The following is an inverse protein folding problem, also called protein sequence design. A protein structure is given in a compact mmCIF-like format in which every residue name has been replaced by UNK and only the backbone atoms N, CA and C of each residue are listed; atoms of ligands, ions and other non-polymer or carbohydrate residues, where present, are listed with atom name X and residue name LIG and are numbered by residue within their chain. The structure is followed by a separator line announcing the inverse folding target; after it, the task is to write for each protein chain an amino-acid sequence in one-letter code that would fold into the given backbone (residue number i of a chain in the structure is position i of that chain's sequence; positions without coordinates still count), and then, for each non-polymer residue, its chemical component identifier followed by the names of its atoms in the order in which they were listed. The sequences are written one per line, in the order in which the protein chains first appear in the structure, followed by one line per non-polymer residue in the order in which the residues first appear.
data_IF_846424000451
#
_entry.id   IF_846424000451
#
_cell.length_a   1.000
_cell.length_b   1.000
_cell.length_c   1.000
_cell.angle_alpha   90.00
_cell.angle_beta   90.00
_cell.angle_gamma   90.00
#
_symmetry.space_group_name_H-M   'P 1'
#
loop_
_entity.id
_entity.type
_entity.pdbx_description
1 polymer ?
#
# COMPACT_ATOMS: atom_id res chain seq x y z
N UNK A 1 -17.01 14.43 1.82
CA UNK A 1 -16.48 12.95 1.38
C UNK A 1 -15.36 12.57 2.25
N UNK A 2 -15.14 11.17 2.75
CA UNK A 2 -14.16 11.09 3.46
C UNK A 2 -12.72 10.90 2.16
N UNK A 3 -11.68 11.31 2.85
CA UNK A 3 -10.21 10.99 1.77
C UNK A 3 -9.92 9.10 1.85
N UNK A 4 -9.29 8.88 0.94
CA UNK A 4 -9.04 7.80 0.64
C UNK A 4 -7.29 7.23 0.87
N UNK A 5 -6.99 6.63 1.90
CA UNK A 5 -5.72 6.31 1.91
C UNK A 5 -5.76 4.62 1.66
N UNK A 6 -4.73 4.60 0.45
CA UNK A 6 -4.39 3.52 -0.15
C UNK A 6 -3.17 2.94 0.68
N UNK A 7 -3.25 1.32 0.83
CA UNK A 7 -1.71 1.36 1.31
C UNK A 7 -1.65 -0.27 0.69
N UNK A 8 -0.48 -0.04 -0.13
CA UNK A 8 -0.20 -1.14 -0.83
C UNK A 8 0.97 -1.82 -0.12
N UNK A 9 0.76 -3.09 -0.37
CA UNK A 9 2.30 -3.69 0.74
C UNK A 9 2.37 -4.96 0.14
N UNK A 10 3.77 -5.71 0.31
CA UNK A 10 4.25 -6.66 -0.07
C UNK A 10 4.82 -7.58 0.82
N UNK A 11 4.31 -8.15 1.98
CA UNK A 11 4.46 -8.98 3.15
C UNK A 11 5.55 -9.99 3.50
N UNK A 12 6.17 -10.51 2.77
CA UNK A 12 6.54 -11.95 2.88
C UNK A 12 7.33 -12.31 3.34
N UNK A 13 7.46 -12.14 4.63
CA UNK A 13 8.36 -12.36 5.94
C UNK A 13 7.33 -11.55 7.46
N UNK A 14 7.59 -12.48 8.18
CA UNK A 14 6.81 -12.18 9.73
C UNK A 14 7.41 -10.66 9.81
N UNK A 15 8.46 -9.78 9.68
CA UNK A 15 9.01 -8.51 10.02
C UNK A 15 8.34 -7.24 9.41
N UNK A 16 8.11 -7.71 8.06
CA UNK A 16 7.51 -7.05 7.34
C UNK A 16 5.49 -6.85 7.58
N UNK A 17 5.40 -8.28 8.00
CA UNK A 17 3.81 -8.77 8.62
C UNK A 17 4.03 -7.28 10.12
N UNK A 18 4.49 -7.43 10.70
CA UNK A 18 4.61 -7.03 12.09
C UNK A 18 4.53 -4.85 11.75
N UNK A 19 5.38 -4.81 10.72
CA UNK A 19 5.68 -3.66 9.97
C UNK A 19 4.21 -3.05 9.29
N UNK A 20 3.30 -4.01 8.92
CA UNK A 20 2.27 -3.61 8.01
C UNK A 20 0.91 -3.74 9.36
N UNK A 21 1.42 -4.49 10.47
CA UNK A 21 -0.24 -4.53 11.31
C UNK A 21 0.20 -2.87 11.89
N UNK A 22 1.48 -2.44 12.34
CA UNK A 22 1.75 -1.23 13.27
C UNK A 22 1.29 -0.18 11.96
N UNK A 23 1.74 0.02 10.68
CA UNK A 23 0.98 0.88 9.77
C UNK A 23 -0.08 0.72 9.89
N UNK A 24 -1.18 -0.68 9.90
CA UNK A 24 -3.10 -0.20 9.88
C UNK A 24 -3.09 -0.23 10.73
N UNK A 25 -2.72 -0.08 12.13
CA UNK A 25 -2.84 0.43 13.22
C UNK A 25 -2.79 1.79 13.59
N UNK A 26 -1.82 2.39 12.88
CA UNK A 26 -1.89 3.54 13.12
C UNK A 26 -2.70 4.68 11.73
N UNK A 27 -2.35 3.96 10.96
CA UNK A 27 -3.90 4.57 9.69
C UNK A 27 -4.86 4.34 10.22
N UNK A 28 -5.44 3.54 10.78
CA UNK A 28 -7.03 3.50 11.19
C UNK A 28 -7.30 3.98 12.96
N UNK A 29 -5.84 4.11 13.16
CA UNK A 29 -6.52 5.24 14.76
C UNK A 29 -7.86 6.17 14.54
N UNK A 30 -8.18 5.60 15.97
CA UNK A 30 -9.81 6.47 15.90
C UNK A 30 -9.83 7.85 16.26
N UNK A 31 -8.41 8.59 16.58
CA UNK A 31 -8.29 10.17 16.20
C UNK A 31 -8.24 10.21 14.85
N UNK A 32 -8.13 9.93 14.08
CA UNK A 32 -7.58 10.19 12.35
C UNK A 32 -9.06 9.89 12.32
N UNK A 33 -9.63 11.09 11.94
CA UNK A 33 -10.87 11.46 11.15
C UNK A 33 -11.26 11.91 9.56
N UNK A 34 -12.01 11.39 8.82
CA UNK A 34 -11.96 11.91 7.53
C UNK A 34 -11.20 10.70 6.55
N UNK A 35 -10.65 10.21 7.01
CA UNK A 35 -9.84 9.03 5.97
C UNK A 35 -10.18 7.74 6.41
N UNK A 36 -10.95 7.36 5.10
CA UNK A 36 -10.63 5.77 5.09
C UNK A 36 -9.77 4.81 4.21
N UNK A 37 -9.67 4.14 5.19
CA UNK A 37 -8.02 3.28 5.05
C UNK A 37 -8.68 1.51 3.97
N UNK A 38 -7.94 1.65 2.65
CA UNK A 38 -7.99 0.35 1.90
C UNK A 38 -6.59 -0.13 2.01
N UNK A 39 -7.15 -1.34 1.90
CA UNK A 39 -5.26 -2.39 2.20
C UNK A 39 -5.80 -3.10 0.78
N UNK A 40 -4.36 -3.38 -0.27
CA UNK A 40 -4.14 -4.42 -1.21
C UNK A 40 -3.04 -4.96 -1.06
N UNK A 41 -3.09 -6.41 -1.57
CA UNK A 41 -1.26 -6.83 -1.87
C UNK A 41 -0.83 -6.28 -3.12
N UNK A 42 0.26 -5.89 -3.03
CA UNK A 42 1.17 -5.41 -4.04
C UNK A 42 0.79 -5.83 -5.83
N UNK A 43 0.62 -7.18 -5.59
CA UNK A 43 0.54 -8.48 -7.00
C UNK A 43 -1.33 -8.20 -7.31
N UNK A 44 -2.27 -7.87 -6.58
CA UNK A 44 -3.58 -7.80 -6.80
C UNK A 44 -4.55 -6.30 -6.74
N UNK A 45 -3.25 -5.43 -6.29
CA UNK A 45 -4.38 -3.98 -6.72
C UNK A 45 -4.28 -3.75 -7.84
N UNK A 46 -6.02 -3.19 -8.06
CA UNK A 46 -6.31 -2.46 -9.13
C UNK A 46 -5.65 -1.13 -9.94
N UNK A 47 -5.39 -1.18 -10.76
CA UNK A 47 -5.52 0.46 -11.86
C UNK A 47 -6.22 1.64 -10.95
N UNK A 48 -7.77 0.87 -11.37
CA UNK A 48 -8.50 1.93 -11.04
C UNK A 48 -8.56 2.23 -9.38
N UNK A 49 -8.12 1.44 -8.43
CA UNK A 49 -8.25 1.69 -6.88
C UNK A 49 -7.39 2.77 -6.86
N UNK A 50 -6.01 2.64 -7.23
CA UNK A 50 -4.77 4.07 -7.24
C UNK A 50 -5.39 4.81 -7.60
N UNK A 51 -5.82 5.20 -8.77
CA UNK A 51 -6.20 6.32 -9.09
C UNK A 51 -7.07 6.94 -8.83
N UNK A 52 -8.27 6.50 -8.04
CA UNK A 52 -9.28 6.79 -7.02
C UNK A 52 -8.97 7.36 -5.44
N UNK A 53 -7.82 6.82 -5.24
CA UNK A 53 -7.25 7.07 -3.79
C UNK A 53 -6.56 8.69 -3.84
N UNK A 54 -6.38 9.42 -2.61
CA UNK A 54 -6.27 10.38 -2.08
C UNK A 54 -4.76 10.51 -1.49
N UNK A 55 -4.62 9.45 -1.08
CA UNK A 55 -3.48 9.13 -0.78
C UNK A 55 -2.37 7.63 -1.01
N UNK A 56 -1.27 7.61 -0.79
CA UNK A 56 -1.02 6.05 -0.87
C UNK A 56 0.25 5.88 0.14
N UNK A 57 -0.14 4.47 0.35
CA UNK A 57 1.53 4.11 2.02
C UNK A 57 1.59 3.01 0.74
N UNK A 58 3.32 3.14 0.80
CA UNK A 58 3.63 1.85 -0.19
C UNK A 58 4.68 0.80 0.96
N UNK A 59 4.50 -0.18 1.53
CA UNK A 59 5.01 -1.11 1.78
C UNK A 59 5.86 -2.05 0.85
N UNK A 60 7.01 -2.13 1.46
CA UNK A 60 8.01 -3.60 0.71
C UNK A 60 8.86 -3.70 1.36
N UNK A 61 10.07 -4.95 1.14
CA UNK A 61 10.98 -5.53 1.67
C UNK A 61 12.02 -5.11 1.21
N UNK A 62 13.05 -4.80 1.71
CA UNK A 62 14.26 -4.30 0.80
C UNK A 62 14.88 -5.22 0.11
N UNK A 63 14.89 -5.35 -0.99
CA UNK A 63 15.68 -6.55 -1.65
C UNK A 63 16.11 -6.06 -2.86
N UNK A 64 17.84 -6.37 -2.05
CA UNK A 64 19.16 -6.26 -2.86
C UNK A 64 18.92 -4.70 -2.58
N UNK A 65 19.01 -3.94 -1.71
CA UNK A 65 18.79 -2.50 -1.75
C UNK A 65 18.14 -1.24 -2.41
N UNK A 66 16.62 -2.21 -2.84
CA UNK A 66 15.48 -1.76 -3.26
C UNK A 66 14.07 -2.13 -3.12
N UNK A 67 13.44 -1.51 -3.60
CA UNK A 67 12.03 -2.21 -3.35
C UNK A 67 11.52 -3.23 -4.06
N UNK A 68 10.63 -4.11 -3.60
CA UNK A 68 10.36 -5.71 -4.11
C UNK A 68 9.56 -5.69 -5.44
N UNK A 69 9.97 -7.15 -5.99
CA UNK A 69 9.58 -7.03 -7.46
C UNK A 69 8.20 -7.28 -7.67
N UNK A 70 7.28 -7.25 -6.28
CA UNK A 70 5.99 -7.49 -6.48
C UNK A 70 5.99 -5.85 -6.52
N UNK A 71 6.30 -4.76 -5.61
CA UNK A 71 5.61 -3.55 -5.38
C UNK A 71 6.05 -2.56 -7.07
N UNK A 72 7.59 -3.37 -7.64
CA UNK A 72 7.92 -2.54 -8.78
C UNK A 72 7.17 -3.50 -10.17
N UNK A 73 6.59 -4.48 -10.31
CA UNK A 73 5.54 -5.08 -11.20
C UNK A 73 4.45 -3.98 -11.54
N UNK A 74 3.82 -3.36 -10.27
CA UNK A 74 2.25 -2.59 -10.35
C UNK A 74 2.39 -1.05 -10.69
N UNK A 75 3.89 -0.87 -10.50
CA UNK A 75 3.98 0.51 -10.36
C UNK A 75 5.09 0.80 -11.82
N UNK A 76 4.88 -0.11 -12.96
CA UNK A 76 6.28 -0.39 -14.12
C UNK A 76 4.80 -0.28 -15.02
N UNK A 77 4.00 -1.41 -14.80
CA UNK A 77 2.69 -1.53 -16.13
C UNK A 77 2.23 -0.55 -16.22
N UNK A 78 2.29 0.94 -15.70
CA UNK A 78 1.65 1.85 -16.39
C UNK A 78 2.07 2.54 -17.50
N UNK A 79 2.48 2.04 -18.33
CA UNK A 79 3.01 2.33 -19.95
C UNK A 79 1.59 2.36 -20.60
N UNK A 80 0.68 2.18 -20.96
CA UNK A 80 -0.34 2.05 -21.61
C UNK A 80 -1.33 3.15 -21.53
N UNK A 81 -1.50 4.32 -20.88
CA UNK A 81 -2.06 5.68 -21.02
C UNK A 81 -1.30 6.23 -21.86
#
# INVERSE_FOLDING_TARGET
MSKTLLIVHHTPSPHCQEMFEAVVAGATDPDIEGVEVIRRPALTVSPIEMLDADGYLLGSPANLGYISGALKHYLRDYRAY
#
